data_IF_394075724409
#
_entry.id   IF_394075724409
#
_cell.length_a   1.000
_cell.length_b   1.000
_cell.length_c   1.000
_cell.angle_alpha   90.00
_cell.angle_beta   90.00
_cell.angle_gamma   90.00
#
_symmetry.space_group_name_H-M   'P 1'
#
loop_
_entity.id
_entity.type
_entity.pdbx_description
1 polymer ?
#
# COMPACT_ATOMS: atom_id res chain seq x y z
N UNK A 1 20.70 9.95 12.19
CA UNK A 1 19.32 10.41 12.00
C UNK A 1 18.71 10.01 10.81
N UNK A 2 19.75 9.81 9.58
CA UNK A 2 19.63 9.81 8.37
C UNK A 2 18.71 7.86 8.16
N UNK A 3 19.82 7.36 9.17
CA UNK A 3 19.51 5.73 8.81
C UNK A 3 18.97 5.45 9.73
N UNK A 4 18.92 5.86 10.72
CA UNK A 4 17.29 5.51 11.49
C UNK A 4 15.71 6.17 10.74
N UNK A 5 15.65 7.12 10.09
CA UNK A 5 14.58 7.38 9.34
C UNK A 5 14.59 6.72 8.50
N UNK A 6 15.42 6.18 7.61
CA UNK A 6 15.48 5.38 6.08
C UNK A 6 14.67 3.76 6.85
N UNK A 7 15.35 3.13 7.74
CA UNK A 7 14.89 2.04 8.56
C UNK A 7 13.58 1.89 9.16
N UNK A 8 13.18 3.34 9.12
CA UNK A 8 11.81 3.66 9.81
C UNK A 8 10.68 3.11 8.87
N UNK A 9 10.87 3.78 7.60
CA UNK A 9 10.41 4.57 6.40
C UNK A 9 10.37 2.35 5.76
N UNK A 10 11.53 2.08 5.77
CA UNK A 10 11.71 0.94 5.23
C UNK A 10 10.34 -0.38 5.92
N UNK A 11 10.46 -0.59 7.55
CA UNK A 11 9.61 -1.19 8.09
C UNK A 11 8.39 -0.58 7.95
N UNK A 12 7.67 0.38 7.89
CA UNK A 12 6.37 0.62 7.27
C UNK A 12 6.03 0.42 5.98
N UNK A 13 6.72 0.01 5.28
CA UNK A 13 6.44 -0.16 4.05
C UNK A 13 6.50 -2.07 3.95
N UNK A 14 7.38 -2.58 4.32
CA UNK A 14 7.81 -4.13 4.55
C UNK A 14 6.09 -4.31 5.37
N UNK A 15 5.52 -3.73 6.12
CA UNK A 15 4.53 -4.24 7.11
C UNK A 15 3.03 -4.08 6.17
N UNK A 16 3.04 -2.45 5.56
CA UNK A 16 2.48 -2.40 4.36
C UNK A 16 2.41 -4.23 3.47
N UNK A 17 3.65 -4.12 2.72
CA UNK A 17 3.47 -5.31 1.80
C UNK A 17 2.60 -6.65 2.43
N UNK A 18 3.40 -6.99 3.33
CA UNK A 18 3.12 -8.05 4.49
C UNK A 18 1.32 -7.85 4.62
N UNK A 19 0.79 -6.65 5.12
CA UNK A 19 -0.80 -6.75 5.58
C UNK A 19 -1.66 -6.86 4.28
N UNK A 20 -1.08 -6.18 3.10
CA UNK A 20 -1.21 -6.37 1.56
C UNK A 20 -1.43 -7.84 1.29
N UNK A 21 -0.07 -8.61 1.37
CA UNK A 21 -0.11 -9.85 0.84
C UNK A 21 -1.17 -10.78 1.74
N UNK A 22 -1.23 -10.50 3.16
CA UNK A 22 -2.06 -10.86 3.55
C UNK A 22 -3.22 -11.46 3.82
N UNK A 23 -3.64 -10.12 3.31
CA UNK A 23 -5.31 -9.91 2.99
C UNK A 23 -5.81 -10.50 1.24
N UNK A 24 -4.65 -10.52 0.16
CA UNK A 24 -4.51 -10.99 -1.17
C UNK A 24 -5.02 -12.73 -0.56
N UNK A 25 -4.03 -13.10 0.21
CA UNK A 25 -4.10 -14.55 0.39
C UNK A 25 -5.51 -14.93 1.32
N UNK A 26 -5.85 -13.96 2.17
CA UNK A 26 -7.15 -14.44 2.56
C UNK A 26 -8.33 -14.67 1.38
N UNK A 27 -8.52 -13.91 0.95
CA UNK A 27 -9.40 -13.26 -0.48
C UNK A 27 -8.84 -14.61 -0.98
N UNK A 28 -7.99 -14.99 -1.62
CA UNK A 28 -7.71 -16.44 -2.30
C UNK A 28 -8.36 -17.61 -1.75
N UNK A 29 -8.08 -17.41 0.05
CA UNK A 29 -8.33 -18.28 0.56
C UNK A 29 -9.92 -18.99 0.30
N UNK A 30 -10.67 -17.62 0.43
CA UNK A 30 -12.18 -17.77 0.35
C UNK A 30 -12.71 -18.17 -0.47
N UNK A 31 -12.21 -17.90 -1.81
CA UNK A 31 -12.49 -17.80 -3.11
C UNK A 31 -12.18 -19.56 -3.61
N UNK A 32 -11.02 -20.17 -2.84
CA UNK A 32 -10.58 -21.09 -2.84
C UNK A 32 -11.78 -22.14 -2.22
N UNK A 33 -11.91 -21.89 -0.63
CA UNK A 33 -13.22 -22.33 0.05
C UNK A 33 -14.95 -22.89 -0.29
N UNK A 34 -14.57 -21.49 -1.07
CA UNK A 34 -16.32 -21.44 -1.56
C UNK A 34 -16.35 -21.98 -3.77
N UNK A 35 -14.70 -22.23 -3.90
CA UNK A 35 -15.24 -23.13 -4.99
C UNK A 35 -15.29 -22.16 -6.39
N UNK A 36 -15.07 -20.80 -6.45
CA UNK A 36 -14.58 -19.83 -6.66
C UNK A 36 -13.38 -20.17 -8.30
N UNK A 37 -12.06 -20.20 -7.53
CA UNK A 37 -11.31 -20.77 -8.47
C UNK A 37 -10.17 -19.34 -8.16
N UNK A 38 -8.93 -19.64 -9.03
CA UNK A 38 -8.38 -18.54 -8.92
C UNK A 38 -8.64 -16.95 -9.52
N UNK A 39 -9.30 -17.06 -11.12
CA UNK A 39 -9.67 -16.26 -11.73
C UNK A 39 -10.58 -15.36 -11.18
N UNK A 40 -11.07 -15.61 -10.20
CA UNK A 40 -12.69 -14.39 -9.77
C UNK A 40 -11.46 -13.24 -9.35
N UNK A 41 -10.47 -13.09 -8.33
CA UNK A 41 -9.73 -11.96 -7.53
C UNK A 41 -9.86 -11.11 -9.00
N UNK A 42 -8.96 -11.64 -10.21
CA UNK A 42 -8.54 -10.53 -11.09
C UNK A 42 -10.57 -9.97 -12.00
N UNK A 43 -11.22 -11.43 -11.76
CA UNK A 43 -12.86 -10.40 -12.33
C UNK A 43 -13.46 -9.44 -11.32
N UNK A 44 -13.20 -9.67 -10.08
CA UNK A 44 -13.56 -8.52 -8.71
C UNK A 44 -12.70 -7.46 -8.94
N UNK A 45 -11.60 -7.54 -9.00
CA UNK A 45 -10.12 -6.63 -8.68
C UNK A 45 -11.03 -5.37 -10.30
N UNK A 46 -11.82 -5.57 -11.75
CA UNK A 46 -12.69 -4.78 -12.51
C UNK A 46 -13.68 -4.38 -12.03
N UNK A 47 -14.31 -5.02 -10.98
CA UNK A 47 -15.26 -4.06 -10.22
C UNK A 47 -14.99 -3.35 -9.06
N UNK A 48 -14.03 -3.48 -8.44
CA UNK A 48 -13.27 -2.72 -7.30
C UNK A 48 -13.13 -1.38 -7.82
N UNK A 49 -12.70 -0.94 -8.86
CA UNK A 49 -12.61 0.55 -9.49
C UNK A 49 -13.22 0.40 -10.95
N UNK A 50 -14.35 0.70 -11.09
CA UNK A 50 -15.48 0.76 -11.93
C UNK A 50 -14.53 1.34 -13.02
N UNK A 51 -15.07 2.63 -12.94
CA UNK A 51 -14.86 3.38 -13.62
C UNK A 51 -13.56 3.98 -13.78
N UNK A 52 -12.79 5.11 -15.07
CA UNK A 52 -11.39 5.79 -14.96
C UNK A 52 -11.22 6.33 -14.51
N UNK A 53 -12.14 7.19 -13.72
CA UNK A 53 -12.06 8.53 -12.56
C UNK A 53 -11.62 7.73 -11.54
N UNK A 54 -12.36 6.59 -11.33
CA UNK A 54 -12.01 5.87 -9.59
C UNK A 54 -10.74 5.42 -9.78
N UNK A 55 -10.10 4.49 -10.73
CA UNK A 55 -8.75 4.06 -11.06
C UNK A 55 -7.70 5.15 -11.05
N UNK A 56 -7.95 6.68 -11.86
CA UNK A 56 -7.35 7.36 -11.52
C UNK A 56 -7.52 7.95 -10.12
N UNK A 57 -8.12 8.01 -9.45
CA UNK A 57 -8.22 8.64 -8.10
C UNK A 57 -7.62 8.01 -7.20
N UNK A 58 -7.55 6.65 -7.65
CA UNK A 58 -6.83 5.65 -6.39
C UNK A 58 -5.10 5.88 -6.40
N UNK A 59 -5.27 6.12 -7.61
CA UNK A 59 -3.44 5.87 -8.31
C UNK A 59 -3.18 7.61 -7.49
N UNK A 60 -3.59 8.67 -7.60
CA UNK A 60 -3.17 10.09 -6.99
C UNK A 60 -3.26 9.84 -5.36
N UNK A 61 -3.89 9.38 -5.09
CA UNK A 61 -4.47 9.19 -3.66
C UNK A 61 -2.97 8.34 -3.02
N UNK A 62 -2.79 7.20 -3.64
CA UNK A 62 -1.52 6.32 -3.29
C UNK A 62 -0.01 7.21 -3.52
N UNK A 63 -0.17 7.78 -4.73
CA UNK A 63 0.57 8.84 -4.69
C UNK A 63 1.00 9.81 -3.76
N UNK A 64 -0.10 10.43 -3.17
CA UNK A 64 -0.24 11.51 -2.21
C UNK A 64 0.72 10.81 -1.36
N UNK A 65 0.35 9.56 -0.86
CA UNK A 65 1.36 9.20 0.82
C UNK A 65 2.61 8.45 0.16
N UNK A 66 3.30 8.08 -0.93
CA UNK A 66 4.46 8.01 -1.59
C UNK A 66 5.29 8.74 -1.76
N UNK A 67 4.79 9.92 -2.44
CA UNK A 67 5.85 10.67 -3.08
C UNK A 67 6.55 11.45 -1.86
N UNK A 68 5.74 12.07 -0.76
CA UNK A 68 5.85 12.85 0.27
C UNK A 68 7.33 11.88 0.57
N UNK A 69 7.03 10.47 1.31
CA UNK A 69 8.02 9.50 1.82
C UNK A 69 9.20 9.56 1.05
N UNK A 70 9.02 9.40 -0.54
CA UNK A 70 10.00 9.26 -1.28
C UNK A 70 10.77 10.34 -1.18
N UNK A 71 10.40 11.61 -1.00
CA UNK A 71 11.06 13.09 -1.19
C UNK A 71 11.74 13.04 0.09
N UNK A 72 11.26 12.82 1.45
CA UNK A 72 11.89 12.93 3.07
C UNK A 72 13.30 11.65 2.61
N UNK A 73 13.05 10.21 1.99
CA UNK A 73 13.99 9.62 1.84
C UNK A 73 15.28 9.85 1.22
N UNK A 74 15.00 10.83 -0.11
CA UNK A 74 16.11 11.24 -0.50
C UNK A 74 16.87 12.71 -0.12
N UNK A 75 15.53 13.85 0.21
CA UNK A 75 17.04 14.89 0.98
C UNK A 75 16.89 14.61 1.75
N UNK A 76 16.84 13.02 3.27
CA UNK A 76 17.29 12.64 4.14
C UNK A 76 17.14 13.80 5.49
N UNK A 77 15.93 14.48 5.21
CA UNK A 77 15.56 15.91 6.13
C UNK A 77 14.04 14.82 6.20
N UNK A 78 13.71 14.28 7.68
CA UNK A 78 12.54 14.44 8.36
C UNK A 78 11.77 16.14 8.63
N UNK A 79 10.87 16.22 8.65
CA UNK A 79 10.18 17.49 9.23
C UNK A 79 10.25 17.01 10.74
N UNK A 80 10.93 17.06 11.95
CA UNK A 80 10.43 16.63 13.42
C UNK A 80 9.20 16.77 13.81
N UNK A 81 8.84 15.26 13.56
CA UNK A 81 7.45 15.03 14.40
C UNK A 81 7.04 16.20 15.27
N UNK A 82 6.43 17.00 15.63
CA UNK A 82 6.37 17.83 16.69
C UNK A 82 5.46 17.39 17.47
N UNK A 83 5.50 15.78 17.59
CA UNK A 83 4.68 15.20 18.97
C UNK A 83 5.98 14.24 19.59
N UNK A 84 6.76 14.31 19.18
CA UNK A 84 8.09 14.06 19.83
C UNK A 84 8.92 15.14 21.30
N UNK A 85 7.91 15.67 21.87
CA UNK A 85 8.48 16.65 22.47
C UNK A 85 7.89 16.15 24.01
#
# INVERSE_FOLDING_TARGET
MKQHTRKLLLRKYAVILLLSVLSLLYLYLGDWLFGYGLDNIGYIFNYLLYTASEKLSAAVLVLCMIVPDAVYWIRGTQPGRGAEK
#
